data_IF_053167167644
#
_entry.id   IF_053167167644
#
_cell.length_a   1.000
_cell.length_b   1.000
_cell.length_c   1.000
_cell.angle_alpha   90.00
_cell.angle_beta   90.00
_cell.angle_gamma   90.00
#
_symmetry.space_group_name_H-M   'P 1'
#
loop_
_entity.id
_entity.type
_entity.pdbx_description
1 polymer ?
#
# COMPACT_ATOMS: atom_id res chain seq x y z
N UNK A 1 24.00 -66.95 53.12
CA UNK A 1 25.50 -65.78 53.04
C UNK A 1 25.17 -65.23 51.56
N UNK A 2 24.70 -63.96 51.73
CA UNK A 2 25.67 -62.70 50.93
C UNK A 2 26.08 -63.00 49.85
N UNK A 3 25.91 -61.96 49.08
CA UNK A 3 25.60 -60.58 48.99
C UNK A 3 25.17 -59.86 47.21
N UNK A 4 24.51 -58.95 47.57
CA UNK A 4 24.03 -58.15 46.45
C UNK A 4 24.95 -57.19 46.11
N UNK A 5 25.00 -57.30 44.99
CA UNK A 5 25.55 -55.69 44.12
C UNK A 5 25.23 -54.97 42.69
N UNK A 6 24.70 -54.05 43.02
CA UNK A 6 23.96 -52.81 42.14
C UNK A 6 24.91 -52.30 40.89
N UNK A 7 23.98 -52.50 39.81
CA UNK A 7 24.45 -51.92 38.65
C UNK A 7 24.16 -50.51 38.32
N UNK A 8 24.80 -49.33 38.28
CA UNK A 8 24.75 -48.10 38.13
C UNK A 8 24.10 -47.90 36.90
N UNK A 9 22.74 -47.29 36.69
CA UNK A 9 22.16 -47.13 35.45
C UNK A 9 22.79 -46.05 34.72
N UNK A 10 23.31 -45.65 33.64
CA UNK A 10 23.62 -44.54 32.72
C UNK A 10 22.58 -43.06 32.70
N UNK A 11 23.21 -42.49 32.76
CA UNK A 11 22.23 -41.08 32.36
C UNK A 11 21.92 -40.77 31.53
N UNK A 12 20.35 -40.43 30.97
CA UNK A 12 20.05 -39.69 29.85
C UNK A 12 20.21 -38.57 29.19
N UNK A 13 20.70 -38.72 28.17
CA UNK A 13 21.03 -37.37 27.22
C UNK A 13 19.84 -36.51 26.98
N UNK A 14 20.26 -35.09 27.88
CA UNK A 14 19.09 -34.49 27.51
C UNK A 14 19.28 -34.08 26.04
N UNK A 15 18.06 -34.03 25.15
CA UNK A 15 18.10 -33.43 24.36
C UNK A 15 18.57 -32.01 24.05
N UNK A 16 19.45 -31.41 23.20
CA UNK A 16 20.10 -29.78 23.08
C UNK A 16 18.65 -29.67 21.54
N UNK A 17 17.96 -28.31 22.56
CA UNK A 17 16.89 -27.85 21.86
C UNK A 17 17.63 -26.76 20.49
N UNK A 18 16.66 -26.90 19.59
CA UNK A 18 17.43 -26.60 17.96
C UNK A 18 16.38 -25.25 18.19
N UNK A 19 17.09 -24.21 17.95
CA UNK A 19 16.75 -22.87 17.85
C UNK A 19 18.10 -21.53 18.38
N UNK A 20 17.80 -21.01 16.91
CA UNK A 20 19.09 -19.80 17.40
C UNK A 20 18.51 -18.48 17.87
N UNK A 21 19.29 -17.56 18.27
CA UNK A 21 20.94 -17.64 19.52
C UNK A 21 19.60 -17.88 21.21
N UNK A 22 20.20 -18.09 22.07
CA UNK A 22 19.95 -17.99 23.32
C UNK A 22 20.75 -17.45 24.36
N UNK A 23 20.59 -16.36 24.53
CA UNK A 23 21.05 -15.21 25.50
C UNK A 23 20.78 -15.17 27.20
N UNK A 24 21.48 -15.39 27.56
CA UNK A 24 21.74 -15.79 29.19
C UNK A 24 20.94 -14.42 29.30
N UNK A 25 20.15 -14.37 30.85
CA UNK A 25 19.26 -13.39 31.07
C UNK A 25 20.13 -13.09 32.02
N UNK A 26 20.84 -11.62 31.84
CA UNK A 26 20.43 -10.56 32.84
C UNK A 26 19.25 -9.75 33.58
N UNK A 27 19.34 -9.78 34.53
CA UNK A 27 18.17 -8.87 35.42
C UNK A 27 18.52 -8.09 34.71
N UNK A 28 17.68 -6.53 34.21
CA UNK A 28 17.52 -5.01 34.01
C UNK A 28 16.43 -5.15 34.73
N UNK A 29 16.12 -4.10 35.91
CA UNK A 29 14.65 -3.93 37.03
C UNK A 29 14.51 -2.22 35.79
N UNK A 30 13.49 -1.78 35.74
CA UNK A 30 12.28 -1.65 35.91
C UNK A 30 12.98 0.40 35.23
N UNK A 31 12.46 1.29 33.87
CA UNK A 31 11.88 2.12 33.82
C UNK A 31 10.96 2.16 32.75
N UNK A 32 9.25 2.53 33.52
CA UNK A 32 8.41 2.98 32.43
C UNK A 32 8.60 3.95 32.13
N UNK A 33 9.13 4.42 31.14
CA UNK A 33 9.47 5.92 30.51
C UNK A 33 7.63 5.91 29.99
N UNK A 34 7.22 6.91 29.85
CA UNK A 34 6.09 7.24 28.77
C UNK A 34 7.05 7.89 27.93
N UNK A 35 7.43 6.44 26.73
CA UNK A 35 7.98 6.97 25.51
C UNK A 35 6.86 7.28 24.70
N UNK A 36 6.91 8.76 24.19
CA UNK A 36 6.43 8.97 23.29
C UNK A 36 7.06 7.80 21.87
N UNK A 37 6.15 6.64 21.83
CA UNK A 37 6.42 5.86 20.41
C UNK A 37 6.88 6.59 18.99
N UNK A 38 7.72 6.87 18.60
CA UNK A 38 8.07 7.35 17.24
C UNK A 38 6.83 7.03 16.36
N UNK A 39 6.37 7.73 15.62
CA UNK A 39 5.21 7.66 14.18
C UNK A 39 6.12 6.82 13.44
N UNK A 40 7.71 6.83 13.26
CA UNK A 40 7.76 5.80 12.41
C UNK A 40 7.89 4.28 13.15
N UNK A 41 7.82 4.38 14.27
CA UNK A 41 8.07 2.58 14.63
C UNK A 41 6.27 2.06 15.36
N UNK A 42 5.79 2.89 15.45
CA UNK A 42 4.20 2.37 15.99
C UNK A 42 3.27 3.96 14.96
N UNK A 43 2.60 3.58 14.20
CA UNK A 43 2.02 3.97 13.36
C UNK A 43 0.27 4.12 13.05
N UNK A 44 -0.26 4.49 14.04
CA UNK A 44 -1.92 4.27 14.23
C UNK A 44 -2.76 4.93 13.08
N UNK A 45 -3.37 4.27 12.20
CA UNK A 45 -4.26 4.48 11.49
C UNK A 45 -5.47 4.04 11.61
N UNK A 46 -6.58 5.24 11.83
CA UNK A 46 -7.74 5.09 11.99
C UNK A 46 -8.79 4.09 10.87
N UNK A 47 -9.15 3.14 10.49
CA UNK A 47 -9.90 2.32 9.98
C UNK A 47 -11.67 2.32 10.42
N UNK A 48 -12.22 3.13 9.51
CA UNK A 48 -14.25 3.10 9.76
C UNK A 48 -14.63 2.40 8.98
N UNK A 49 -16.02 1.78 9.01
CA UNK A 49 -16.90 0.89 8.66
C UNK A 49 -16.81 0.98 7.10
N UNK A 50 -16.95 0.39 6.12
CA UNK A 50 -17.37 0.85 4.78
C UNK A 50 -18.50 1.40 4.53
N UNK A 51 -19.66 0.83 5.19
CA UNK A 51 -21.16 1.25 5.58
C UNK A 51 -20.99 2.95 6.06
N UNK A 52 -19.98 3.75 6.54
CA UNK A 52 -19.69 4.70 6.59
C UNK A 52 -19.55 5.70 5.28
N UNK A 53 -19.83 5.13 3.95
CA UNK A 53 -18.70 5.80 2.87
C UNK A 53 -20.13 5.62 1.98
N UNK A 54 -20.65 6.67 1.46
CA UNK A 54 -21.91 6.44 0.18
C UNK A 54 -20.76 6.99 -0.76
N UNK A 55 -21.43 6.20 -2.01
CA UNK A 55 -20.92 5.66 -3.26
C UNK A 55 -21.78 6.40 -4.08
N UNK A 56 -21.82 8.19 -4.53
CA UNK A 56 -22.85 8.59 -5.51
C UNK A 56 -21.70 8.06 -6.66
N UNK A 57 -22.58 8.91 -8.79
CA UNK A 57 -22.01 8.54 -9.96
C UNK A 57 -21.54 9.87 -10.02
N UNK A 58 -20.66 10.10 -10.86
CA UNK A 58 -20.66 11.14 -11.49
C UNK A 58 -20.48 10.85 -13.28
N UNK A 59 -20.41 12.02 -13.94
CA UNK A 59 -19.73 11.52 -15.67
C UNK A 59 -18.31 11.15 -15.51
N UNK A 60 -18.70 9.69 -16.82
CA UNK A 60 -17.36 9.05 -17.15
C UNK A 60 -15.55 9.82 -17.26
N UNK A 61 -15.07 9.23 -16.93
CA UNK A 61 -13.49 9.85 -16.67
C UNK A 61 -13.12 9.53 -17.87
N UNK A 62 -12.82 9.53 -18.99
CA UNK A 62 -11.87 8.71 -19.94
C UNK A 62 -10.26 8.77 -19.85
N UNK A 63 -9.84 7.69 -19.69
CA UNK A 63 -7.82 7.65 -20.05
C UNK A 63 -7.81 8.67 -21.11
N UNK A 64 -6.32 9.29 -21.10
CA UNK A 64 -5.93 10.29 -21.79
C UNK A 64 -5.10 9.15 -22.79
N UNK A 65 -4.77 7.97 -22.64
CA UNK A 65 -4.48 7.47 -23.80
C UNK A 65 -5.26 6.28 -24.43
N UNK A 66 -5.84 6.14 -25.56
CA UNK A 66 -6.56 5.76 -26.50
C UNK A 66 -6.24 3.96 -26.38
N UNK A 67 -4.71 3.72 -26.09
CA UNK A 67 -4.23 2.25 -26.48
C UNK A 67 -3.05 2.17 -25.54
N UNK A 68 -2.40 1.24 -25.26
CA UNK A 68 -1.52 1.00 -24.45
C UNK A 68 -0.11 1.55 -25.26
N UNK A 69 -0.18 1.07 -26.61
CA UNK A 69 0.98 2.12 -27.54
C UNK A 69 1.39 3.67 -27.05
N UNK A 70 0.05 3.60 -27.55
CA UNK A 70 -0.52 5.70 -27.30
C UNK A 70 0.31 5.34 -26.41
N UNK A 71 0.14 4.98 -24.81
CA UNK A 71 0.98 5.57 -23.36
C UNK A 71 2.33 5.52 -23.62
N UNK A 72 2.56 4.38 -24.62
CA UNK A 72 4.40 4.53 -24.37
C UNK A 72 4.67 5.28 -25.49
N UNK A 73 4.23 5.68 -26.51
CA UNK A 73 4.43 6.60 -27.35
C UNK A 73 4.49 8.02 -26.69
N UNK A 74 3.29 8.34 -26.22
CA UNK A 74 3.36 9.68 -25.30
C UNK A 74 4.43 9.70 -24.03
N UNK A 75 4.68 8.71 -23.48
CA UNK A 75 5.81 8.68 -22.42
C UNK A 75 7.04 8.98 -23.05
N UNK A 76 7.65 8.52 -23.87
CA UNK A 76 8.61 8.74 -24.70
C UNK A 76 8.72 10.18 -25.03
N UNK A 77 7.70 10.90 -25.75
CA UNK A 77 7.91 12.46 -26.32
C UNK A 77 7.76 13.13 -24.90
N UNK A 78 6.88 12.81 -23.99
CA UNK A 78 7.08 13.89 -22.90
C UNK A 78 8.61 13.50 -21.98
N UNK A 79 9.17 12.41 -22.29
CA UNK A 79 10.56 12.05 -21.43
C UNK A 79 11.19 13.14 -22.34
N UNK A 80 11.85 13.00 -23.56
CA UNK A 80 12.49 13.80 -23.92
C UNK A 80 12.09 15.50 -23.97
N UNK A 81 11.28 16.01 -23.60
CA UNK A 81 11.00 17.39 -23.19
C UNK A 81 10.87 17.29 -21.64
N UNK A 82 10.34 16.60 -20.91
CA UNK A 82 10.82 16.94 -19.15
C UNK A 82 11.30 15.70 -18.39
N UNK A 83 11.50 14.69 -18.68
CA UNK A 83 12.35 14.00 -18.49
C UNK A 83 11.67 12.94 -17.53
N UNK A 84 11.84 12.31 -16.75
CA UNK A 84 11.29 10.67 -15.76
C UNK A 84 9.78 11.65 -15.28
N UNK A 85 8.85 11.02 -16.06
CA UNK A 85 7.21 10.85 -15.71
C UNK A 85 7.34 10.42 -14.06
N UNK A 86 6.39 11.59 -13.38
CA UNK A 86 6.17 11.59 -11.99
C UNK A 86 4.43 10.99 -11.76
N UNK A 87 4.48 10.17 -11.16
CA UNK A 87 2.97 9.94 -10.80
C UNK A 87 2.70 9.40 -9.24
N UNK A 88 1.74 9.30 -9.08
CA UNK A 88 1.01 9.35 -7.71
C UNK A 88 0.30 8.69 -7.45
N UNK A 89 -0.52 7.41 -6.49
CA UNK A 89 -1.35 6.61 -6.25
C UNK A 89 -1.31 6.93 -4.53
N UNK A 90 -2.94 6.79 -4.84
CA UNK A 90 -3.66 7.18 -3.26
C UNK A 90 -3.45 5.69 -2.46
N UNK A 91 -3.74 4.93 -1.69
CA UNK A 91 -4.23 4.22 -0.93
C UNK A 91 -5.26 4.18 -0.01
N UNK A 92 -6.68 4.12 -0.10
CA UNK A 92 -7.29 4.30 0.81
C UNK A 92 -8.09 3.33 1.46
N UNK A 93 -7.96 3.15 2.86
CA UNK A 93 -8.29 1.73 3.26
C UNK A 93 -10.06 1.88 4.16
N UNK A 94 -10.89 1.07 4.71
CA UNK A 94 -11.91 0.56 4.84
C UNK A 94 -12.16 -0.68 5.27
N UNK A 95 -12.57 -0.87 6.80
CA UNK A 95 -12.87 -1.77 7.35
C UNK A 95 -14.20 -2.49 7.13
N UNK A 96 -14.43 -3.43 6.93
CA UNK A 96 -15.69 -4.54 7.30
C UNK A 96 -15.43 -5.73 8.15
N UNK A 97 -15.91 -6.01 8.70
CA UNK A 97 -15.83 -7.06 9.81
C UNK A 97 -14.84 -7.37 10.57
N UNK A 98 -14.09 -6.49 10.66
CA UNK A 98 -12.36 -5.60 10.93
C UNK A 98 -11.22 -6.55 10.17
N UNK A 99 -11.84 -6.27 9.21
CA UNK A 99 -11.25 -6.56 8.34
C UNK A 99 -10.60 -5.35 7.20
N UNK A 100 -9.11 -5.07 6.85
CA UNK A 100 -9.05 -3.48 6.18
C UNK A 100 -9.16 -4.14 4.81
N UNK A 101 -9.78 -3.12 4.05
CA UNK A 101 -10.65 -3.37 2.77
C UNK A 101 -9.13 -2.21 1.82
N UNK A 102 -8.75 -2.41 0.99
CA UNK A 102 -8.49 -1.25 -0.25
C UNK A 102 -9.50 -0.89 -0.85
N UNK A 103 -9.93 0.56 -1.14
CA UNK A 103 -10.41 1.00 -2.42
C UNK A 103 -9.84 1.01 -3.60
N UNK A 104 -10.80 0.27 -4.67
CA UNK A 104 -9.55 0.26 -5.95
C UNK A 104 -11.31 0.64 -6.79
N UNK A 105 -10.59 0.86 -7.91
CA UNK A 105 -11.41 1.69 -9.13
C UNK A 105 -10.99 0.73 -10.01
N UNK A 106 -12.40 -0.35 -10.76
CA UNK A 106 -12.39 -1.26 -11.15
C UNK A 106 -13.05 -0.78 -12.83
N UNK A 107 -12.36 -1.02 -13.59
CA UNK A 107 -12.95 -0.51 -15.06
C UNK A 107 -13.31 -2.52 -15.83
N UNK A 108 -14.53 -2.81 -16.79
CA UNK A 108 -14.72 -3.79 -16.74
C UNK A 108 -14.53 -5.20 -15.65
N UNK A 109 -14.09 -6.23 -16.16
CA UNK A 109 -14.51 -7.54 -15.34
C UNK A 109 -12.99 -7.43 -14.69
N UNK A 110 -11.69 -7.33 -15.16
CA UNK A 110 -10.21 -8.08 -14.40
C UNK A 110 -9.67 -6.70 -14.88
N UNK A 111 -9.77 -5.50 -14.82
CA UNK A 111 -9.16 -4.49 -14.34
C UNK A 111 -9.07 -3.28 -13.08
N UNK A 112 -8.23 -3.26 -12.22
CA UNK A 112 -8.20 -2.38 -10.76
C UNK A 112 -7.13 -1.61 -11.55
N UNK A 113 -7.17 -0.30 -10.91
CA UNK A 113 -6.31 0.71 -10.30
C UNK A 113 -6.76 0.92 -8.89
N UNK A 114 -5.51 1.67 -8.43
CA UNK A 114 -5.63 2.75 -7.20
C UNK A 114 -5.82 4.39 -7.87
N UNK A 115 -6.70 5.20 -7.35
CA UNK A 115 -6.78 6.27 -7.51
C UNK A 115 -6.03 7.05 -7.86
N UNK A 116 -5.30 8.05 -8.52
CA UNK A 116 -4.37 8.62 -8.61
C UNK A 116 -4.18 8.86 -9.99
N UNK A 117 -2.55 9.36 -10.72
CA UNK A 117 -2.32 9.66 -11.92
C UNK A 117 -0.84 10.48 -12.36
N UNK A 118 -0.85 11.30 -13.09
CA UNK A 118 0.33 11.78 -13.16
C UNK A 118 0.53 13.46 -13.02
N UNK A 119 1.57 13.97 -12.28
CA UNK A 119 1.92 14.86 -11.88
C UNK A 119 2.15 15.90 -13.06
N UNK A 120 1.85 17.32 -12.66
CA UNK A 120 2.14 17.93 -13.82
C UNK A 120 4.16 18.51 -13.63
N UNK A 121 4.44 19.00 -14.39
CA UNK A 121 5.87 19.38 -14.09
C UNK A 121 6.10 20.11 -12.84
N UNK A 122 6.94 19.98 -11.66
CA UNK A 122 6.94 20.79 -11.00
C UNK A 122 6.20 20.70 -9.95
N UNK A 123 4.88 19.88 -10.28
CA UNK A 123 3.80 19.97 -8.79
C UNK A 123 4.68 18.97 -8.08
N UNK A 124 4.23 19.09 -6.75
CA UNK A 124 4.05 19.09 -5.60
C UNK A 124 3.57 17.38 -5.26
N UNK A 125 4.52 16.28 -4.73
CA UNK A 125 3.30 15.14 -5.16
C UNK A 125 2.12 14.64 -4.12
N UNK A 126 2.16 15.38 -3.03
CA UNK A 126 0.76 15.81 -2.18
C UNK A 126 -0.15 16.33 -2.64
N UNK A 127 0.28 17.90 -3.08
CA UNK A 127 -0.72 17.92 -3.39
C UNK A 127 -1.48 17.92 -4.82
N UNK A 128 -0.25 17.28 -5.84
CA UNK A 128 -0.71 16.92 -6.58
C UNK A 128 -1.75 15.39 -6.95
N UNK A 129 -1.28 14.58 -5.46
CA UNK A 129 -2.03 13.39 -5.47
C UNK A 129 -3.90 14.21 -4.86
N UNK A 130 -3.63 15.17 -3.66
CA UNK A 130 -4.88 15.51 -3.51
C UNK A 130 -5.65 16.09 -4.54
N UNK A 131 -5.28 17.06 -5.54
CA UNK A 131 -5.60 17.24 -6.74
C UNK A 131 -6.79 16.04 -7.53
N UNK A 132 -5.51 14.73 -7.55
CA UNK A 132 -6.04 13.72 -8.50
C UNK A 132 -7.14 12.82 -7.95
N UNK A 133 -7.13 12.95 -7.08
CA UNK A 133 -8.43 11.99 -5.69
C UNK A 133 -9.31 13.35 -5.70
N UNK A 134 -9.52 14.15 -5.72
CA UNK A 134 -10.87 15.18 -6.00
C UNK A 134 -11.02 15.14 -7.31
N UNK A 135 -10.19 15.05 -8.59
CA UNK A 135 -10.70 14.99 -10.12
C UNK A 135 -11.43 13.52 -10.32
N UNK A 136 -10.82 12.81 -9.47
CA UNK A 136 -10.97 11.13 -9.71
C UNK A 136 -12.58 11.01 -8.61
N UNK A 137 -12.72 11.45 -7.28
CA UNK A 137 -13.97 10.83 -6.65
C UNK A 137 -14.34 11.67 -5.43
N UNK A 138 -14.09 13.43 -6.12
CA UNK A 138 -14.72 14.43 -5.34
C UNK A 138 -16.00 14.77 -5.62
N UNK A 139 -16.95 14.84 -5.45
CA UNK A 139 -18.19 15.47 -5.59
C UNK A 139 -18.25 17.35 -6.53
N UNK A 140 -19.14 16.68 -6.96
CA UNK A 140 -19.38 18.39 -8.28
C UNK A 140 -20.11 19.48 -7.56
N UNK A 141 -20.34 19.20 -6.09
CA UNK A 141 -21.06 19.95 -5.67
C UNK A 141 -20.72 20.75 -4.75
N UNK A 142 -19.22 21.36 -4.93
CA UNK A 142 -18.32 22.72 -4.86
C UNK A 142 -17.79 22.45 -3.58
N UNK A 143 -18.07 21.17 -2.58
CA UNK A 143 -17.33 20.95 -1.48
C UNK A 143 -16.09 20.22 -1.77
N UNK A 144 -14.63 20.42 -1.45
CA UNK A 144 -13.58 20.06 -1.93
C UNK A 144 -14.00 19.10 -0.40
N UNK A 145 -13.32 17.40 -0.76
CA UNK A 145 -12.84 16.76 0.13
C UNK A 145 -11.44 17.27 0.64
N UNK A 146 -11.31 17.38 2.09
CA UNK A 146 -9.68 17.15 2.59
C UNK A 146 -9.37 16.19 2.75
N UNK A 147 -8.00 15.68 1.74
CA UNK A 147 -7.75 14.86 2.06
C UNK A 147 -6.70 14.74 2.54
N UNK A 148 -6.58 13.98 3.59
CA UNK A 148 -5.21 13.84 4.90
C UNK A 148 -4.29 12.75 4.22
N UNK A 149 -2.89 13.03 3.68
CA UNK A 149 -1.88 12.18 3.08
C UNK A 149 -0.70 12.12 3.98
N UNK A 150 -1.13 11.18 4.96
CA UNK A 150 -0.33 10.52 6.14
C UNK A 150 1.28 9.92 5.84
N UNK A 151 1.32 9.08 4.73
CA UNK A 151 2.42 8.13 4.91
C UNK A 151 3.11 7.89 3.39
N UNK A 152 3.50 8.20 3.22
CA UNK A 152 4.82 6.84 1.83
C UNK A 152 4.81 5.40 2.07
N UNK A 153 4.08 4.49 1.21
CA UNK A 153 3.85 3.47 1.58
C UNK A 153 4.47 2.53 0.39
N UNK A 154 5.15 2.84 -0.70
CA UNK A 154 5.79 2.72 -2.09
C UNK A 154 6.32 3.11 -2.83
N UNK A 155 7.61 2.87 -3.70
CA UNK A 155 8.17 2.94 -4.30
C UNK A 155 8.54 1.94 -6.22
N UNK A 156 8.14 2.68 -6.66
CA UNK A 156 7.99 1.87 -8.02
C UNK A 156 8.54 2.51 -9.10
N UNK A 157 9.76 1.60 -10.59
CA UNK A 157 10.60 2.70 -11.21
C UNK A 157 9.93 1.64 -12.32
N UNK A 158 9.70 2.11 -13.59
CA UNK A 158 9.57 1.97 -14.74
C UNK A 158 11.26 2.10 -14.83
N UNK A 159 11.99 1.43 -15.83
CA UNK A 159 13.26 1.09 -16.44
C UNK A 159 13.49 1.95 -17.87
N UNK A 160 12.33 1.31 -18.55
CA UNK A 160 11.89 1.01 -20.02
C UNK A 160 10.54 1.80 -20.34
N UNK A 161 10.66 2.02 -22.00
CA UNK A 161 9.32 2.56 -22.23
C UNK A 161 8.28 1.01 -22.62
N UNK A 162 8.37 0.21 -21.59
CA UNK A 162 7.64 -1.01 -21.33
C UNK A 162 7.00 -1.27 -20.26
N UNK A 163 6.32 -2.67 -20.25
CA UNK A 163 5.11 -2.91 -18.84
C UNK A 163 5.75 -2.34 -17.62
N UNK A 164 6.89 -3.27 -17.58
CA UNK A 164 7.41 -3.88 -16.45
C UNK A 164 7.87 -2.68 -15.14
N UNK A 165 7.85 -3.01 -14.08
CA UNK A 165 7.78 -1.99 -12.81
C UNK A 165 8.16 -2.76 -11.79
N UNK A 166 9.28 -2.08 -10.67
CA UNK A 166 10.02 -2.76 -9.95
C UNK A 166 10.01 -1.68 -8.92
N UNK A 167 10.01 -2.25 -7.70
CA UNK A 167 10.44 -1.50 -6.38
C UNK A 167 11.32 -0.71 -5.54
N UNK A 168 12.76 -1.02 -6.73
CA UNK A 168 13.58 -0.72 -6.42
C UNK A 168 13.87 0.26 -8.35
N UNK A 169 15.44 0.76 -8.03
CA UNK A 169 16.12 1.18 -9.20
C UNK A 169 16.96 0.16 -9.75
N UNK A 170 16.28 -0.61 -11.04
CA UNK A 170 17.31 -1.59 -11.15
C UNK A 170 18.73 -1.37 -11.34
N UNK A 171 19.76 -2.72 -11.39
CA UNK A 171 21.42 -2.21 -11.56
C UNK A 171 21.51 -1.94 -13.58
N UNK A 172 22.12 -0.63 -13.07
CA UNK A 172 22.94 0.36 -14.29
C UNK A 172 21.62 0.97 -15.33
N UNK A 173 20.51 0.97 -14.27
CA UNK A 173 19.48 2.18 -14.59
C UNK A 173 20.28 3.36 -14.19
N UNK A 174 20.08 4.48 -14.84
CA UNK A 174 20.60 5.91 -14.26
C UNK A 174 19.33 6.61 -14.96
N UNK A 175 18.63 6.83 -15.74
CA UNK A 175 17.70 7.33 -16.34
C UNK A 175 16.05 6.76 -16.47
N UNK A 176 15.58 6.17 -15.35
CA UNK A 176 14.19 5.54 -15.50
C UNK A 176 13.53 6.54 -16.10
N UNK A 177 12.02 5.55 -16.73
CA UNK A 177 10.88 6.54 -17.48
C UNK A 177 9.75 6.76 -16.77
N UNK A 178 9.79 6.14 -15.88
CA UNK A 178 8.53 6.49 -14.84
C UNK A 178 9.26 6.37 -13.70
N UNK A 179 8.66 7.35 -12.62
CA UNK A 179 8.59 6.84 -11.07
C UNK A 179 7.07 6.91 -10.56
N UNK A 180 6.79 6.14 -9.98
CA UNK A 180 5.94 5.79 -9.32
C UNK A 180 5.72 5.86 -8.03
N UNK A 181 4.77 6.76 -7.02
CA UNK A 181 5.09 6.89 -5.53
C UNK A 181 3.56 6.52 -5.13
N UNK A 182 3.61 5.64 -3.94
CA UNK A 182 2.83 5.34 -3.50
C UNK A 182 2.17 5.81 -1.78
N UNK A 183 0.63 6.58 -1.44
CA UNK A 183 0.79 7.30 -0.44
C UNK A 183 -0.39 6.86 0.06
N UNK A 184 -0.40 6.29 1.34
CA UNK A 184 -1.55 6.26 2.65
C UNK A 184 -2.33 7.27 2.85
N UNK A 185 -3.55 7.12 2.67
CA UNK A 185 -4.71 8.47 2.63
C UNK A 185 -5.84 7.97 3.55
N UNK A 186 -5.91 8.76 4.95
CA UNK A 186 -6.35 8.65 5.55
C UNK A 186 -7.55 9.40 5.93
N UNK A 187 -8.68 8.37 5.34
CA UNK A 187 -10.61 9.00 5.29
C UNK A 187 -10.45 9.25 7.01
N UNK A 188 -11.49 10.49 6.73
CA UNK A 188 -12.90 10.61 7.95
C UNK A 188 -13.18 9.82 8.06
N UNK A 189 -14.12 10.04 9.17
CA UNK A 189 -14.98 8.87 9.74
C UNK A 189 -16.14 8.25 8.56
N UNK A 190 -16.68 9.86 8.15
CA UNK A 190 -18.23 9.44 7.17
C UNK A 190 -17.18 10.32 6.28
N UNK A 191 -17.80 10.00 4.35
CA UNK A 191 -17.50 10.81 3.37
C UNK A 191 -18.54 10.19 2.31
N UNK A 192 -18.59 11.57 1.46
CA UNK A 192 -19.11 10.98 -0.15
C UNK A 192 -18.43 11.09 -1.29
N UNK A 193 -18.26 9.75 -1.57
CA UNK A 193 -17.48 9.70 -3.02
C UNK A 193 -18.25 9.83 -4.19
N UNK A 194 -17.97 10.76 -5.28
CA UNK A 194 -18.58 10.36 -6.66
C UNK A 194 -18.13 9.84 -7.70
N UNK A 195 -18.12 8.53 -7.59
CA UNK A 195 -17.70 7.84 -8.68
C UNK A 195 -17.64 7.83 -10.33
N UNK A 196 -16.66 8.18 -11.13
CA UNK A 196 -17.20 8.16 -12.51
C UNK A 196 -17.83 6.68 -13.24
N UNK A 197 -19.16 7.62 -13.89
CA UNK A 197 -19.89 6.23 -14.14
C UNK A 197 -19.58 4.70 -14.93
N UNK A 198 -18.38 5.15 -15.58
CA UNK A 198 -17.43 4.09 -16.41
C UNK A 198 -16.76 3.23 -15.48
N UNK A 199 -16.35 3.58 -13.98
CA UNK A 199 -15.79 3.04 -13.30
C UNK A 199 -17.00 2.61 -11.98
N UNK A 200 -16.47 1.64 -11.33
CA UNK A 200 -16.62 0.81 -10.25
C UNK A 200 -15.57 0.97 -8.48
N UNK A 201 -16.02 1.66 -7.74
CA UNK A 201 -15.51 1.43 -6.73
C UNK A 201 -15.87 0.73 -5.84
N UNK A 202 -14.58 -0.67 -5.53
CA UNK A 202 -15.06 -1.98 -5.17
C UNK A 202 -13.85 -1.53 -4.16
N UNK A 203 -14.31 -2.37 -2.65
CA UNK A 203 -13.40 -2.41 -1.58
C UNK A 203 -12.95 -4.03 -1.57
N UNK A 204 -11.50 -4.00 -1.38
CA UNK A 204 -11.15 -5.34 -1.92
C UNK A 204 -10.24 -5.81 -0.36
N UNK A 205 -9.97 -7.04 0.07
CA UNK A 205 -9.54 -7.42 1.44
C UNK A 205 -7.91 -7.63 1.22
N UNK A 206 -7.52 -7.67 2.21
CA UNK A 206 -6.10 -7.71 1.62
C UNK A 206 -6.02 -9.17 1.79
N UNK A 207 -6.34 -9.96 2.16
CA UNK A 207 -6.36 -11.37 1.65
C UNK A 207 -6.24 -11.74 0.18
N UNK A 208 -7.13 -10.90 -0.50
CA UNK A 208 -7.38 -10.85 -2.14
C UNK A 208 -7.09 -10.55 -3.35
N UNK A 209 -6.06 -9.55 -2.01
CA UNK A 209 -4.92 -8.92 -2.88
C UNK A 209 -3.61 -9.75 -2.68
N UNK A 210 -3.30 -10.38 -1.66
CA UNK A 210 -1.89 -11.01 -1.33
C UNK A 210 -1.54 -12.14 -2.19
N UNK A 211 -0.51 -12.28 -2.69
CA UNK A 211 0.14 -13.00 -3.80
C UNK A 211 -0.41 -12.91 -5.37
N UNK A 212 -2.00 -12.14 -5.49
CA UNK A 212 -2.63 -12.24 -6.64
C UNK A 212 -1.88 -11.33 -7.50
N UNK A 213 -0.65 -10.94 -7.97
CA UNK A 213 0.05 -10.29 -9.13
C UNK A 213 -0.64 -10.59 -10.63
N UNK A 214 -1.34 -12.05 -10.58
CA UNK A 214 -2.38 -12.20 -11.37
C UNK A 214 -3.41 -11.31 -11.78
N UNK A 215 -4.59 -11.44 -10.76
CA UNK A 215 -5.36 -10.63 -10.83
C UNK A 215 -5.19 -9.27 -11.03
N UNK A 216 -4.62 -8.76 -9.59
CA UNK A 216 -4.55 -7.08 -9.47
C UNK A 216 -2.94 -6.49 -10.39
N UNK A 217 -2.26 -7.15 -11.10
CA UNK A 217 -0.64 -6.69 -11.05
C UNK A 217 0.28 -6.43 -9.74
N UNK A 218 1.54 -6.38 -10.18
CA UNK A 218 2.86 -6.58 -9.04
C UNK A 218 2.53 -5.34 -7.91
N UNK A 219 1.78 -4.35 -8.40
CA UNK A 219 1.86 -3.14 -7.06
C UNK A 219 0.71 -3.60 -6.24
N UNK A 220 -1.21 -3.75 -6.79
CA UNK A 220 -1.98 -3.53 -6.01
C UNK A 220 -1.62 -5.32 -4.88
N UNK A 221 -1.20 -6.00 -5.80
CA UNK A 221 -0.93 -7.25 -4.82
C UNK A 221 0.12 -7.28 -3.53
N UNK A 222 1.07 -6.47 -3.80
CA UNK A 222 1.90 -6.17 -2.74
C UNK A 222 1.28 -5.26 -1.92
N UNK A 223 0.35 -5.01 -1.40
CA UNK A 223 0.15 -3.46 -0.16
C UNK A 223 -0.37 -4.41 0.78
N UNK A 224 -0.29 -6.18 1.16
CA UNK A 224 -0.66 -6.36 2.18
C UNK A 224 0.51 -6.46 2.85
N UNK A 225 1.20 -6.42 2.38
CA UNK A 225 3.07 -6.32 2.95
C UNK A 225 3.58 -4.94 3.12
N UNK A 226 3.32 -4.03 2.53
CA UNK A 226 3.21 -2.67 2.50
C UNK A 226 3.15 -2.33 3.43
N UNK A 227 1.38 -2.37 3.49
CA UNK A 227 0.86 -2.13 5.15
C UNK A 227 0.85 -3.09 6.36
N UNK A 228 1.50 -3.63 6.26
CA UNK A 228 1.90 -4.75 7.63
C UNK A 228 2.49 -3.97 8.64
N UNK A 229 2.70 -2.61 8.39
CA UNK A 229 3.67 -2.30 9.24
C UNK A 229 2.75 -1.19 10.31
N UNK A 230 1.48 -0.79 9.89
CA UNK A 230 0.67 0.10 10.65
C UNK A 230 -0.01 -0.62 11.16
N UNK A 231 -0.62 0.36 12.51
CA UNK A 231 -1.52 -0.17 13.72
C UNK A 231 -2.75 -0.06 13.33
N UNK A 232 -3.61 -0.81 12.40
CA UNK A 232 -4.92 -0.28 12.36
C UNK A 232 -5.88 -0.34 13.85
N UNK A 233 -6.23 0.89 13.72
CA UNK A 233 -7.33 1.13 14.78
C UNK A 233 -8.77 0.69 13.88
N UNK A 234 -9.65 -0.71 14.46
CA UNK A 234 -11.18 -0.30 13.79
C UNK A 234 -12.17 0.35 14.36
N UNK A 235 -12.50 1.15 14.48
CA UNK A 235 -13.24 2.47 14.48
C UNK A 235 -14.57 1.80 14.34
#
# INVERSE_FOLDING_TARGET
MATTQIKPTAPATTGAGTGWPRKQHTAYENRVSSVSTSLSINRPINLYPLTNYTFGTKEALFEKDPSVPARFQRMREEFDKIGMRRSVEGVLLVHEHRLPHVLLLQLGTTFFKLPGGELNPGEDEVEGLKRLLTDTLGRQDGIKPDWTVEDTIGNWWRPNFEPPQYPYIPPHITKPKEHKKLFLVQLGEKALFAVPKNYKLVAAPLFELYDNSQGYGPIISSLPQALCRFNFIYM
#
